data_IF_146055369397
#
_entry.id   IF_146055369397
#
_cell.length_a   1.000
_cell.length_b   1.000
_cell.length_c   1.000
_cell.angle_alpha   90.00
_cell.angle_beta   90.00
_cell.angle_gamma   90.00
#
_symmetry.space_group_name_H-M   'P 1'
#
loop_
_entity.id
_entity.type
_entity.pdbx_description
1 polymer ?
#
# COMPACT_ATOMS: atom_id res chain seq x y z
N UNK A 1 -3.04 -0.28 18.93
CA UNK A 1 -3.75 -0.70 17.67
C UNK A 1 -2.19 0.26 16.60
N UNK A 2 -1.67 -0.04 16.89
CA UNK A 2 -0.25 0.16 15.84
C UNK A 2 0.03 -0.76 14.75
N UNK A 3 -1.20 -0.18 13.72
CA UNK A 3 -0.56 -0.97 12.19
C UNK A 3 0.06 -0.81 11.42
N UNK A 4 1.27 0.39 12.29
CA UNK A 4 2.27 0.66 11.61
C UNK A 4 3.80 0.75 12.56
N UNK A 5 4.74 0.59 11.82
CA UNK A 5 6.03 0.25 11.88
C UNK A 5 6.68 1.79 11.93
N UNK A 6 7.91 1.85 12.64
CA UNK A 6 8.76 3.09 12.23
C UNK A 6 9.15 2.55 10.99
N UNK A 7 9.50 1.38 10.77
CA UNK A 7 10.06 1.32 9.22
C UNK A 7 8.83 1.54 8.29
N UNK A 8 7.46 1.48 8.52
CA UNK A 8 6.46 2.07 7.40
C UNK A 8 6.98 3.73 6.59
N UNK A 9 7.41 4.19 7.42
CA UNK A 9 7.43 5.67 6.82
C UNK A 9 8.86 5.72 6.39
N UNK A 10 9.46 4.79 7.22
CA UNK A 10 11.03 4.97 6.24
C UNK A 10 11.24 4.63 5.23
N UNK A 11 10.09 3.18 5.01
CA UNK A 11 10.25 2.81 3.49
C UNK A 11 10.12 4.00 2.08
N UNK A 12 8.79 4.93 2.49
CA UNK A 12 8.92 5.99 1.46
C UNK A 12 9.60 6.96 1.38
N UNK A 13 10.12 7.17 3.04
CA UNK A 13 11.44 8.18 2.63
C UNK A 13 12.57 7.38 1.96
N UNK A 14 12.95 6.29 2.05
CA UNK A 14 14.30 5.57 0.97
C UNK A 14 13.16 5.58 -0.25
N UNK A 15 12.43 5.47 -0.91
CA UNK A 15 11.86 5.13 -2.19
C UNK A 15 11.65 6.32 -2.79
N UNK A 16 11.49 7.21 -2.00
CA UNK A 16 11.63 8.79 -2.42
C UNK A 16 12.43 9.15 -3.04
N UNK A 17 13.57 8.34 -2.32
CA UNK A 17 15.26 8.48 -2.98
C UNK A 17 15.82 7.77 -4.42
N UNK A 18 15.25 6.64 -4.15
CA UNK A 18 15.19 5.25 -4.76
C UNK A 18 14.41 5.10 -5.82
N UNK A 19 13.50 5.69 -6.54
CA UNK A 19 12.18 5.45 -7.01
C UNK A 19 12.59 4.90 -8.34
N UNK A 20 13.16 3.82 -9.12
CA UNK A 20 13.58 2.92 -9.60
C UNK A 20 13.14 1.36 -9.09
N UNK A 21 13.01 0.69 -10.49
CA UNK A 21 12.73 -0.87 -10.46
C UNK A 21 13.59 -1.56 -9.79
N UNK A 22 14.47 -1.69 -10.25
CA UNK A 22 15.78 -2.82 -9.79
C UNK A 22 16.12 -2.18 -8.20
N UNK A 23 16.04 -0.97 -7.52
CA UNK A 23 15.61 -0.62 -6.08
C UNK A 23 14.48 -1.27 -5.41
N UNK A 24 13.61 -0.81 -5.92
CA UNK A 24 12.37 -1.41 -5.38
C UNK A 24 12.35 -3.18 -5.17
N UNK A 25 12.67 -3.90 -6.48
CA UNK A 25 12.73 -5.70 -6.47
C UNK A 25 13.56 -5.85 -5.62
N UNK A 26 14.30 -4.59 -4.96
CA UNK A 26 15.51 -5.79 -3.34
C UNK A 26 14.81 -5.32 -3.00
N UNK A 27 13.95 -4.09 -2.56
CA UNK A 27 13.24 -3.92 -1.34
C UNK A 27 11.51 -4.77 -1.66
N UNK A 28 11.37 -5.59 -2.31
CA UNK A 28 9.50 -6.04 -2.31
C UNK A 28 9.31 -6.50 -1.31
N UNK A 29 10.49 -7.26 -0.56
CA UNK A 29 9.90 -8.02 0.85
C UNK A 29 9.66 -6.98 1.76
N UNK A 30 10.88 -6.05 1.95
CA UNK A 30 10.34 -5.13 3.18
C UNK A 30 9.21 -4.62 2.63
N UNK A 31 8.87 -3.93 1.58
CA UNK A 31 7.23 -3.55 1.01
C UNK A 31 5.85 -4.18 1.69
N UNK A 32 6.51 -5.54 1.50
CA UNK A 32 5.13 -6.48 1.60
C UNK A 32 4.61 -7.06 3.09
N UNK A 33 5.77 -6.45 3.52
CA UNK A 33 6.20 -6.85 5.57
C UNK A 33 5.79 -5.68 6.16
N UNK A 34 6.69 -4.09 5.69
CA UNK A 34 6.51 -3.36 6.94
C UNK A 34 5.04 -2.49 6.18
N UNK A 35 4.91 -2.30 4.77
CA UNK A 35 3.87 -1.58 4.24
C UNK A 35 2.87 -2.30 3.86
N UNK A 36 2.79 -3.43 2.98
CA UNK A 36 1.64 -3.71 2.29
C UNK A 36 0.53 -4.23 3.23
N UNK A 37 1.32 -5.22 3.87
CA UNK A 37 0.75 -5.98 4.79
C UNK A 37 -0.02 -5.44 5.90
N UNK A 38 0.63 -4.21 6.69
CA UNK A 38 -0.19 -3.53 7.64
C UNK A 38 -1.27 -2.76 6.82
N UNK A 39 -1.04 -2.22 6.10
CA UNK A 39 -2.09 -1.31 5.61
C UNK A 39 -3.48 -2.22 5.03
N UNK A 40 -3.23 -3.51 4.47
CA UNK A 40 -4.64 -4.30 4.18
C UNK A 40 -4.76 -4.70 5.46
N UNK A 41 -4.14 -5.06 6.90
CA UNK A 41 -4.91 -5.03 7.96
C UNK A 41 -5.79 -3.91 8.77
N UNK A 42 -5.63 -2.94 8.46
CA UNK A 42 -5.67 -1.28 8.78
C UNK A 42 -7.24 -1.17 8.04
N UNK A 43 -7.07 -1.62 6.69
CA UNK A 43 -7.75 -1.16 6.03
C UNK A 43 -9.35 -2.67 5.66
N UNK A 44 -8.66 -3.83 6.22
CA UNK A 44 -9.59 -4.35 6.85
C UNK A 44 -10.71 -4.74 8.22
N UNK A 45 -9.81 -4.03 8.99
CA UNK A 45 -10.53 -3.39 10.26
C UNK A 45 -11.78 -2.64 9.92
N UNK A 46 -10.91 -1.41 9.40
CA UNK A 46 -12.24 -0.27 9.12
C UNK A 46 -13.14 -0.76 7.92
N UNK A 47 -12.95 -1.89 7.10
CA UNK A 47 -14.38 -2.47 6.49
C UNK A 47 -15.13 -2.83 7.66
N UNK A 48 -14.91 -3.79 8.41
CA UNK A 48 -15.50 -4.72 9.36
C UNK A 48 -16.07 -4.04 10.44
N UNK A 49 -15.56 -2.89 10.68
CA UNK A 49 -16.50 -1.87 11.74
C UNK A 49 -17.76 -1.51 10.68
N UNK A 50 -17.23 -0.77 9.72
CA UNK A 50 -18.10 0.25 8.64
C UNK A 50 -18.90 -0.61 8.41
N UNK A 51 -19.01 -2.17 8.13
CA UNK A 51 -19.53 -3.27 7.75
C UNK A 51 -21.03 -3.34 9.18
N UNK A 52 -20.28 -3.46 9.98
CA UNK A 52 -21.65 -3.24 11.38
C UNK A 52 -22.62 -2.13 11.43
N UNK A 53 -21.90 -1.10 10.69
CA UNK A 53 -23.13 0.15 10.40
C UNK A 53 -23.90 -0.09 8.49
N UNK A 54 -23.42 0.02 7.71
CA UNK A 54 -23.95 -0.68 6.85
C UNK A 54 -23.27 -1.59 6.14
N UNK A 55 -24.52 -2.74 6.07
CA UNK A 55 -24.52 -4.15 5.61
C UNK A 55 -24.24 -4.36 4.03
N UNK A 56 -24.37 -3.14 3.10
CA UNK A 56 -24.18 -2.96 1.76
C UNK A 56 -22.66 -2.84 1.48
N UNK A 57 -21.98 -2.92 2.07
CA UNK A 57 -20.31 -2.93 2.29
C UNK A 57 -19.63 -4.22 2.06
N UNK A 58 -20.01 -4.59 0.84
CA UNK A 58 -19.31 -6.08 0.49
C UNK A 58 -18.15 -6.31 -0.03
N UNK A 59 -17.17 -5.47 0.23
CA UNK A 59 -15.61 -5.15 -0.40
C UNK A 59 -14.36 -5.91 0.40
N UNK A 60 -13.15 -6.36 0.26
CA UNK A 60 -12.22 -6.58 0.54
C UNK A 60 -11.40 -5.96 0.68
N UNK A 61 -10.17 -5.60 1.64
CA UNK A 61 -9.48 -4.66 1.23
C UNK A 61 -7.94 -4.35 0.20
N UNK A 62 -8.34 -5.73 -0.41
CA UNK A 62 -7.40 -5.28 -1.59
C UNK A 62 -8.08 -4.46 -2.69
N UNK A 63 -9.47 -4.47 -2.32
CA UNK A 63 -9.94 -3.93 -3.44
C UNK A 63 -10.22 -2.54 -3.44
N UNK A 64 -10.25 -2.09 -2.14
CA UNK A 64 -9.92 -0.51 -1.82
C UNK A 64 -8.40 -0.05 -1.36
N UNK A 65 -7.46 -0.45 -1.84
CA UNK A 65 -5.99 -0.17 -1.87
C UNK A 65 -5.49 -0.26 -3.13
N UNK A 66 -5.26 0.96 -3.47
CA UNK A 66 -4.33 1.21 -5.10
C UNK A 66 -2.76 0.84 -5.13
N UNK A 67 -2.60 0.34 -6.09
CA UNK A 67 -1.17 -0.33 -6.62
C UNK A 67 -0.01 0.73 -5.97
N UNK A 68 1.02 0.18 -5.48
CA UNK A 68 2.34 0.87 -5.33
C UNK A 68 2.82 1.31 -7.03
N UNK A 69 2.92 0.95 -7.94
CA UNK A 69 3.46 1.04 -9.53
C UNK A 69 2.50 2.04 -9.72
N UNK A 70 2.62 3.01 -10.40
CA UNK A 70 2.37 4.14 -11.34
C UNK A 70 1.74 3.25 -12.41
N UNK A 71 -0.04 3.63 -13.27
CA UNK A 71 -0.47 3.45 -14.26
C UNK A 71 0.00 4.69 -15.33
N UNK A 72 1.80 4.36 -16.19
CA UNK A 72 2.00 5.11 -16.66
C UNK A 72 1.34 5.06 -18.20
N UNK A 73 0.54 4.45 -18.54
CA UNK A 73 -0.01 4.10 -20.02
C UNK A 73 -0.53 5.42 -20.69
N UNK A 74 -1.08 6.09 -20.12
CA UNK A 74 -1.28 7.29 -20.80
C UNK A 74 -0.50 8.71 -20.16
N UNK A 75 0.37 8.45 -19.50
CA UNK A 75 1.44 9.29 -19.42
C UNK A 75 2.20 10.02 -20.39
N UNK A 76 2.29 11.28 -20.48
CA UNK A 76 3.74 11.74 -21.16
C UNK A 76 4.80 11.50 -20.97
N UNK A 77 5.09 11.54 -19.28
CA UNK A 77 6.30 11.16 -18.40
C UNK A 77 5.80 9.57 -18.25
N UNK A 78 6.78 8.89 -18.79
CA UNK A 78 7.33 7.77 -18.23
C UNK A 78 7.81 7.24 -17.29
N UNK A 79 8.98 7.70 -16.49
CA UNK A 79 9.32 7.84 -15.28
C UNK A 79 8.89 7.24 -14.08
N UNK A 80 9.30 6.02 -13.79
CA UNK A 80 8.81 5.70 -13.10
C UNK A 80 7.81 5.93 -11.63
#
# INVERSE_FOLDING_TARGET
>A
MAHFTSDFNQFYKDLAKNNNKEWFDANRKRYEMSVKKPFLDLVSAVIAKVGKVDKNVRIEAKEAIFRINRDIRFSKDKTP
#
